data_IF_812430787287
#
_entry.id   IF_812430787287
#
_cell.length_a   1.000
_cell.length_b   1.000
_cell.length_c   1.000
_cell.angle_alpha   90.00
_cell.angle_beta   90.00
_cell.angle_gamma   90.00
#
_symmetry.space_group_name_H-M   'P 1'
#
loop_
_entity.id
_entity.type
_entity.pdbx_description
1 polymer ?
#
# COMPACT_ATOMS: atom_id res chain seq x y z
N UNK A 1 -4.86 22.79 -20.07
CA UNK A 1 -5.88 22.66 -19.17
C UNK A 1 -5.88 21.47 -18.47
N UNK A 2 -6.45 20.53 -19.11
CA UNK A 2 -6.20 18.92 -19.04
C UNK A 2 -5.39 18.46 -17.97
N UNK A 3 -4.38 18.62 -18.07
CA UNK A 3 -3.02 18.04 -16.94
C UNK A 3 -2.86 18.91 -15.89
N UNK A 4 -3.41 19.81 -15.54
CA UNK A 4 -3.76 20.66 -14.17
C UNK A 4 -4.80 20.19 -13.26
N UNK A 5 -5.95 19.65 -14.25
CA UNK A 5 -7.07 19.34 -13.60
C UNK A 5 -7.43 17.63 -13.39
N UNK A 6 -6.08 17.42 -14.02
CA UNK A 6 -5.88 16.12 -13.29
C UNK A 6 -4.90 15.61 -12.06
N UNK A 7 -4.02 16.87 -12.13
CA UNK A 7 -3.55 16.84 -10.98
C UNK A 7 -3.57 16.83 -9.30
N UNK A 8 -4.75 18.17 -9.78
CA UNK A 8 -5.35 18.56 -8.93
C UNK A 8 -6.73 16.89 -8.26
N UNK A 9 -7.39 16.43 -9.07
CA UNK A 9 -8.08 15.26 -8.82
C UNK A 9 -7.03 14.21 -8.08
N UNK A 10 -5.67 13.68 -8.69
CA UNK A 10 -4.85 12.58 -7.51
C UNK A 10 -4.79 13.31 -6.20
N UNK A 11 -4.01 14.72 -6.01
CA UNK A 11 -4.01 15.45 -5.01
C UNK A 11 -5.41 15.26 -4.15
N UNK A 12 -6.61 15.45 -4.14
CA UNK A 12 -7.50 15.69 -4.00
C UNK A 12 -7.92 14.11 -3.34
N UNK A 13 -7.55 13.29 -4.70
CA UNK A 13 -7.94 11.36 -4.07
C UNK A 13 -6.80 11.22 -2.54
N UNK A 14 -5.71 11.65 -2.66
CA UNK A 14 -5.03 11.56 -2.32
C UNK A 14 -5.39 12.39 -0.15
N UNK A 15 -5.30 12.96 -0.42
CA UNK A 15 -5.80 13.94 0.83
C UNK A 15 -7.09 13.10 1.26
N UNK A 16 -7.39 12.98 0.49
CA UNK A 16 -9.69 12.59 1.38
C UNK A 16 -9.18 11.06 2.01
N UNK A 17 -7.92 10.14 0.67
CA UNK A 17 -7.56 9.29 1.63
C UNK A 17 -7.04 9.15 2.95
N UNK A 18 -5.84 10.11 3.14
CA UNK A 18 -5.45 10.60 4.32
C UNK A 18 -6.57 10.76 5.44
N UNK A 19 -6.92 11.60 5.08
CA UNK A 19 -8.47 12.10 6.49
C UNK A 19 -9.26 11.15 6.34
N UNK A 20 -9.91 10.38 5.46
CA UNK A 20 -10.34 9.02 5.67
C UNK A 20 -9.51 8.17 6.93
N UNK A 21 -8.53 7.73 6.57
CA UNK A 21 -7.13 6.90 7.29
C UNK A 21 -7.47 7.50 9.05
N UNK A 22 -7.35 8.42 9.16
CA UNK A 22 -7.34 9.54 10.42
C UNK A 22 -8.33 9.47 11.35
N UNK A 23 -9.49 9.59 10.32
CA UNK A 23 -11.03 9.17 10.53
C UNK A 23 -11.46 7.89 11.74
N UNK A 24 -10.88 7.11 10.22
CA UNK A 24 -10.89 5.18 10.71
C UNK A 24 -9.91 5.05 11.88
N UNK A 25 -9.09 5.41 12.20
CA UNK A 25 -7.84 4.94 13.18
C UNK A 25 -8.48 5.79 14.65
N UNK A 26 -9.41 6.48 14.80
CA UNK A 26 -9.92 6.96 15.85
C UNK A 26 -11.17 6.28 16.06
N UNK A 27 -12.10 5.87 15.08
CA UNK A 27 -13.22 4.81 15.27
C UNK A 27 -13.02 3.56 15.38
N UNK A 28 -11.77 2.66 15.30
CA UNK A 28 -11.18 1.93 15.60
C UNK A 28 -10.36 1.98 17.36
N UNK A 29 -9.83 2.53 17.99
CA UNK A 29 -9.58 3.04 18.88
C UNK A 29 -10.67 3.25 20.13
N UNK A 30 -11.82 3.79 19.65
CA UNK A 30 -13.06 4.12 20.50
C UNK A 30 -13.70 2.87 20.23
N UNK A 31 -14.07 1.97 19.36
CA UNK A 31 -14.71 0.37 19.18
C UNK A 31 -13.68 -0.26 20.38
N UNK A 32 -12.67 -0.31 19.88
CA UNK A 32 -11.53 -1.03 20.60
C UNK A 32 -11.24 -0.86 22.16
N UNK A 33 -11.51 0.62 22.68
CA UNK A 33 -11.62 0.49 23.85
C UNK A 33 -12.93 0.35 24.79
N UNK A 34 -14.09 0.97 24.15
CA UNK A 34 -15.29 0.52 24.30
C UNK A 34 -15.82 -0.21 24.64
N UNK A 35 -15.90 -1.71 23.56
CA UNK A 35 -16.81 -2.62 23.44
C UNK A 35 -15.59 -3.74 22.78
N UNK A 36 -14.33 -4.04 23.23
CA UNK A 36 -13.60 -5.02 22.67
C UNK A 36 -13.88 -6.49 23.00
N UNK A 37 -15.23 -6.80 23.37
CA UNK A 37 -15.91 -8.00 23.48
C UNK A 37 -17.18 -8.22 22.51
N UNK A 38 -17.15 -6.96 21.74
CA UNK A 38 -18.35 -7.09 21.12
C UNK A 38 -17.94 -6.97 19.37
N UNK A 39 -18.45 -8.50 19.21
CA UNK A 39 -17.89 -8.88 17.56
C UNK A 39 -18.65 -8.63 16.79
N UNK A 40 -19.88 -7.87 17.23
CA UNK A 40 -20.80 -7.28 15.48
C UNK A 40 -20.00 -5.65 15.46
N UNK A 41 -19.55 -5.30 16.58
CA UNK A 41 -19.14 -3.80 16.48
C UNK A 41 -18.01 -3.58 16.03
N UNK A 42 -17.14 -4.75 16.25
CA UNK A 42 -15.62 -5.26 15.51
C UNK A 42 -15.73 -5.31 14.14
N UNK A 43 -16.63 -6.24 13.80
CA UNK A 43 -16.85 -6.60 11.94
C UNK A 43 -17.29 -5.41 11.68
N UNK A 44 -18.25 -4.84 12.11
CA UNK A 44 -18.75 -3.63 11.37
C UNK A 44 -17.46 -2.60 11.15
N UNK A 45 -16.55 -2.07 12.01
CA UNK A 45 -15.81 -1.50 11.46
C UNK A 45 -14.47 -1.68 10.46
N UNK A 46 -14.52 -3.23 10.71
CA UNK A 46 -13.65 -4.01 9.85
C UNK A 46 -14.14 -4.03 8.28
N UNK A 47 -15.40 -4.05 8.43
CA UNK A 47 -15.65 -4.17 7.04
C UNK A 47 -16.41 -2.72 6.58
N UNK A 48 -16.28 -1.26 7.70
CA UNK A 48 -16.17 -0.32 7.34
C UNK A 48 -14.71 0.41 6.60
N UNK A 49 -14.12 -0.21 7.20
CA UNK A 49 -12.45 -0.01 6.91
C UNK A 49 -12.01 -0.57 5.44
N UNK A 50 -12.46 -2.05 5.28
CA UNK A 50 -12.12 -2.74 4.20
C UNK A 50 -13.09 -1.81 2.55
N UNK A 51 -14.34 -1.62 2.96
CA UNK A 51 -14.65 -0.74 2.32
C UNK A 51 -14.08 0.73 1.24
N UNK A 52 -13.31 1.62 2.52
CA UNK A 52 -13.09 2.45 2.09
C UNK A 52 -11.42 2.54 1.14
N UNK A 53 -10.76 1.09 1.80
CA UNK A 53 -9.74 1.02 0.99
C UNK A 53 -9.79 0.37 -0.13
N UNK A 54 -11.30 -0.31 -0.61
CA UNK A 54 -11.41 -0.41 -1.91
C UNK A 54 -12.18 0.79 -2.93
N UNK A 55 -13.07 1.59 -1.81
CA UNK A 55 -13.03 2.45 -2.94
C UNK A 55 -12.01 3.69 -3.32
N UNK A 56 -11.02 3.47 -2.08
CA UNK A 56 -9.62 4.44 -2.25
C UNK A 56 -9.39 3.43 -4.00
N UNK A 57 -8.56 2.35 -3.67
CA UNK A 57 -8.06 2.03 -4.88
C UNK A 57 -9.01 1.61 -6.33
N UNK A 58 -9.94 1.39 -6.44
CA UNK A 58 -10.97 1.67 -7.03
C UNK A 58 -11.00 3.42 -7.98
N UNK A 59 -10.92 4.23 -7.12
CA UNK A 59 -10.67 5.74 -7.52
C UNK A 59 -9.17 6.01 -8.30
N UNK A 60 -7.97 5.19 -7.53
CA UNK A 60 -6.64 5.12 -8.06
C UNK A 60 -6.60 4.38 -9.14
N UNK A 61 -7.27 3.57 -9.59
CA UNK A 61 -7.42 2.47 -10.79
C UNK A 61 -7.66 3.23 -11.91
N UNK A 62 -8.85 4.07 -11.91
CA UNK A 62 -9.64 4.93 -12.71
C UNK A 62 -8.43 6.03 -12.86
N UNK A 63 -8.03 6.88 -12.14
CA UNK A 63 -7.19 7.83 -12.53
C UNK A 63 -5.64 7.42 -13.12
N UNK A 64 -5.10 5.96 -12.59
CA UNK A 64 -3.95 5.60 -13.37
C UNK A 64 -4.08 5.11 -14.51
N UNK A 65 -5.53 5.22 -15.40
CA UNK A 65 -5.34 5.31 -16.52
C UNK A 65 -4.58 6.14 -17.64
N UNK A 66 -4.92 7.22 -17.10
CA UNK A 66 -3.92 8.74 -18.17
C UNK A 66 -3.02 9.06 -16.59
N UNK A 67 -2.53 8.72 -15.80
CA UNK A 67 -2.27 9.04 -14.35
C UNK A 67 -0.64 8.55 -14.02
N UNK A 68 -0.31 7.00 -14.28
CA UNK A 68 0.07 5.96 -13.20
C UNK A 68 1.85 6.48 -13.08
N UNK A 69 2.13 7.15 -13.96
CA UNK A 69 3.42 8.09 -13.46
C UNK A 69 3.61 8.37 -12.22
N UNK A 70 2.21 9.65 -11.88
CA UNK A 70 2.04 10.44 -11.09
C UNK A 70 1.90 9.54 -9.71
N UNK A 71 1.47 8.38 -9.57
CA UNK A 71 1.17 7.35 -8.50
C UNK A 71 2.84 6.74 -8.01
N UNK A 72 3.10 6.94 -9.17
CA UNK A 72 4.51 6.06 -9.01
C UNK A 72 5.80 6.75 -8.31
N UNK A 73 5.85 7.91 -8.78
CA UNK A 73 6.68 9.45 -8.80
C UNK A 73 5.00 11.07 -7.44
N UNK A 74 4.90 10.70 -6.82
CA UNK A 74 3.82 10.94 -6.33
C UNK A 74 4.35 12.39 -5.55
N UNK A 75 3.77 13.29 -6.15
CA UNK A 75 4.73 14.75 -5.56
C UNK A 75 3.99 15.05 -4.25
N UNK A 76 3.05 14.62 -3.87
CA UNK A 76 2.32 15.33 -2.45
C UNK A 76 2.80 13.96 -1.59
N UNK A 77 3.37 12.94 -1.70
CA UNK A 77 4.35 11.86 -0.52
C UNK A 77 5.63 13.25 -0.23
N UNK A 78 5.97 13.02 0.88
CA UNK A 78 7.34 13.47 1.48
C UNK A 78 8.62 12.83 0.51
N UNK A 79 9.61 13.31 0.98
CA UNK A 79 10.84 12.37 0.56
C UNK A 79 11.08 11.13 1.29
N UNK A 80 10.73 10.81 2.33
CA UNK A 80 11.36 9.96 3.30
C UNK A 80 9.97 8.83 2.75
N UNK A 81 8.64 8.75 2.36
CA UNK A 81 7.68 7.87 2.10
C UNK A 81 8.00 7.78 0.62
N UNK A 82 8.45 8.77 -0.04
CA UNK A 82 8.99 8.21 -1.47
C UNK A 82 10.04 7.20 -1.54
N UNK A 83 10.97 7.33 -0.75
CA UNK A 83 11.78 6.28 -0.47
C UNK A 83 11.69 5.18 0.17
N UNK A 84 9.95 4.97 0.44
CA UNK A 84 9.80 3.04 1.01
C UNK A 84 8.73 2.93 -0.20
N UNK A 85 8.19 3.67 -1.19
CA UNK A 85 7.14 3.08 -2.01
C UNK A 85 7.78 2.11 -2.76
N UNK A 86 7.22 1.22 -2.97
CA UNK A 86 7.60 -0.20 -3.94
C UNK A 86 6.95 0.44 -5.12
N UNK A 87 5.69 -0.35 -5.57
CA UNK A 87 4.86 0.27 -6.38
C UNK A 87 3.78 0.83 -6.40
N UNK A 88 3.74 2.74 -6.29
CA UNK A 88 2.92 3.00 -6.14
C UNK A 88 2.26 3.40 -4.53
N UNK A 89 3.24 2.57 -3.74
CA UNK A 89 2.23 2.14 -2.37
C UNK A 89 3.21 1.22 -1.71
N UNK A 90 2.60 1.09 0.00
CA UNK A 90 3.30 -0.24 0.62
C UNK A 90 3.57 -1.59 -0.13
N UNK A 91 4.82 -2.23 -0.13
CA UNK A 91 4.85 -3.52 -0.23
C UNK A 91 4.15 -4.41 0.57
N UNK A 92 3.49 -5.22 -0.21
CA UNK A 92 2.31 -5.92 0.60
C UNK A 92 2.57 -7.25 1.90
N UNK A 93 4.11 -7.46 1.88
CA UNK A 93 4.90 -8.29 2.40
C UNK A 93 4.76 -7.49 4.06
N UNK A 94 5.35 -5.99 3.76
CA UNK A 94 5.50 -5.17 5.07
C UNK A 94 4.19 -5.57 5.81
N UNK A 95 2.89 -5.27 5.28
CA UNK A 95 1.63 -5.99 6.23
C UNK A 95 2.21 -7.21 7.26
N UNK A 96 2.30 -8.33 6.74
CA UNK A 96 3.01 -9.84 7.37
C UNK A 96 4.11 -9.69 8.15
N UNK A 97 4.59 -8.93 7.57
CA UNK A 97 6.05 -8.49 8.69
C UNK A 97 5.63 -7.73 9.97
N UNK A 98 4.78 -6.69 10.37
CA UNK A 98 3.75 -6.38 10.79
C UNK A 98 3.10 -6.79 11.69
N UNK A 99 2.81 -7.75 11.30
CA UNK A 99 2.10 -9.34 12.20
C UNK A 99 3.30 -10.30 13.02
N UNK A 100 3.97 -10.23 12.32
CA UNK A 100 5.12 -10.83 13.26
C UNK A 100 6.09 -9.92 13.88
N UNK A 101 5.97 -8.89 14.20
CA UNK A 101 6.76 -8.07 14.90
C UNK A 101 5.59 -7.58 16.04
N UNK A 102 4.35 -7.67 16.06
CA UNK A 102 3.27 -7.84 17.20
C UNK A 102 3.36 -8.92 17.86
N UNK A 103 3.64 -9.82 17.17
CA UNK A 103 3.52 -11.35 18.12
C UNK A 103 4.94 -11.20 18.82
N UNK A 104 6.14 -10.56 17.93
CA UNK A 104 7.32 -10.83 18.84
C UNK A 104 7.21 -9.82 19.98
N UNK A 105 6.90 -8.64 19.77
CA UNK A 105 7.01 -7.64 21.08
C UNK A 105 5.83 -7.98 22.05
N UNK A 106 4.97 -8.16 21.59
CA UNK A 106 3.66 -8.16 22.76
C UNK A 106 4.09 -9.63 23.24
N UNK A 107 4.41 -10.65 22.27
CA UNK A 107 4.97 -12.03 23.19
C UNK A 107 5.74 -11.74 24.69
N UNK A 108 6.83 -10.74 24.15
CA UNK A 108 8.10 -9.84 25.16
C UNK A 108 7.47 -9.45 26.66
N UNK A 109 6.87 -8.28 26.11
CA UNK A 109 5.91 -7.24 27.17
C UNK A 109 4.90 -8.20 28.26
N UNK A 110 4.41 -9.24 27.50
CA UNK A 110 3.42 -10.18 27.95
C UNK A 110 3.77 -11.33 28.37
N UNK A 111 5.17 -12.00 28.78
CA UNK A 111 5.02 -13.12 28.91
C UNK A 111 4.78 -13.73 30.46
N UNK A 112 5.05 -12.42 31.23
CA UNK A 112 4.92 -12.91 33.02
C UNK A 112 3.27 -12.97 32.55
N UNK A 113 2.27 -12.40 32.53
CA UNK A 113 0.77 -12.77 32.16
C UNK A 113 0.64 -13.98 31.71
N UNK A 114 1.37 -14.79 30.81
CA UNK A 114 1.05 -16.08 30.25
C UNK A 114 1.78 -16.71 30.63
N UNK A 115 2.88 -16.56 31.17
CA UNK A 115 2.97 -17.75 32.65
C UNK A 115 1.70 -18.26 33.85
N UNK A 116 1.32 -16.92 34.12
CA UNK A 116 0.36 -16.87 35.04
C UNK A 116 -0.76 -17.41 34.14
N UNK A 117 -1.15 -18.15 33.21
CA UNK A 117 -2.33 -18.26 32.31
C UNK A 117 -3.12 -17.40 31.96
N UNK A 118 -3.14 -16.15 32.08
CA UNK A 118 -3.70 -14.85 31.16
C UNK A 118 -3.93 -15.73 29.65
N UNK A 119 -5.34 -14.98 29.34
CA UNK A 119 -5.05 -14.97 27.86
C UNK A 119 -6.16 -14.33 27.48
N UNK A 120 -6.06 -13.11 26.87
CA UNK A 120 -6.36 -11.88 26.03
C UNK A 120 -7.00 -11.77 25.01
N UNK A 121 -6.32 -13.25 24.45
CA UNK A 121 -6.88 -13.86 22.51
C UNK A 121 -6.45 -12.60 21.55
N UNK A 122 -5.65 -11.35 21.89
CA UNK A 122 -4.88 -10.31 21.02
C UNK A 122 -4.28 -10.80 20.45
N UNK A 123 -3.72 -9.47 19.35
CA UNK A 123 -2.65 -10.08 18.26
C UNK A 123 -1.82 -10.72 18.33
N UNK A 124 -1.22 -10.06 19.73
CA UNK A 124 -0.06 -11.01 20.36
C UNK A 124 -0.24 -12.34 20.82
N UNK A 125 -1.14 -12.66 20.83
CA UNK A 125 -1.02 -14.65 21.50
C UNK A 125 -2.33 -15.47 19.51
N UNK A 126 -1.26 -15.05 18.01
CA UNK A 126 -2.00 -15.96 17.41
C UNK A 126 -1.50 -17.26 17.43
N UNK A 127 -2.89 -18.02 17.43
CA UNK A 127 -2.60 -19.58 17.27
C UNK A 127 -1.98 -20.29 16.17
N UNK A 128 -1.37 -21.25 16.75
CA UNK A 128 0.02 -22.01 15.62
C UNK A 128 -0.94 -21.98 14.26
N UNK A 129 -2.01 -22.52 14.28
CA UNK A 129 -2.77 -22.66 12.86
C UNK A 129 -2.92 -21.29 12.07
N UNK A 130 -3.13 -20.36 12.94
CA UNK A 130 -3.05 -19.05 12.22
C UNK A 130 -1.81 -18.55 11.30
N UNK A 131 -0.70 -19.28 12.71
CA UNK A 131 0.55 -18.44 12.63
C UNK A 131 1.44 -18.92 11.23
N UNK A 132 0.59 -20.55 10.61
CA UNK A 132 0.79 -21.16 9.53
C UNK A 132 0.32 -20.64 8.64
N UNK A 133 -0.69 -20.40 8.63
CA UNK A 133 -1.70 -19.76 7.39
C UNK A 133 -0.97 -18.70 6.50
N UNK A 134 -0.62 -17.70 7.86
CA UNK A 134 0.06 -16.17 8.13
C UNK A 134 1.62 -16.60 7.08
N UNK A 135 1.93 -17.45 7.71
CA UNK A 135 3.10 -17.89 6.50
C UNK A 135 3.38 -18.49 5.18
N UNK A 136 1.91 -19.17 4.63
CA UNK A 136 1.63 -19.51 3.44
C UNK A 136 1.37 -18.28 2.88
N UNK A 137 0.54 -17.38 3.69
CA UNK A 137 -0.13 -16.21 3.12
C UNK A 137 1.63 -15.33 2.38
N UNK A 138 2.13 -15.21 3.47
CA UNK A 138 3.64 -14.71 2.98
C UNK A 138 4.75 -15.44 2.04
N UNK A 139 4.64 -16.50 1.66
CA UNK A 139 4.90 -17.14 0.85
C UNK A 139 4.34 -16.57 -0.85
N UNK A 140 3.00 -16.82 -0.91
CA UNK A 140 2.24 -16.59 -2.22
C UNK A 140 2.39 -14.69 -2.30
N UNK A 141 2.61 -14.27 -1.11
CA UNK A 141 2.46 -12.85 -1.57
C UNK A 141 3.81 -12.11 -2.43
N UNK A 142 4.93 -12.93 -1.51
CA UNK A 142 6.44 -12.31 -2.21
C UNK A 142 6.49 -13.12 -3.55
N UNK A 143 5.79 -14.27 -3.39
CA UNK A 143 5.67 -14.38 -5.32
C UNK A 143 4.95 -13.76 -6.12
N UNK A 144 3.84 -13.44 -6.19
CA UNK A 144 2.97 -12.06 -6.84
C UNK A 144 4.01 -10.89 -6.67
N UNK A 145 4.88 -10.58 -5.58
CA UNK A 145 5.92 -9.66 -5.50
C UNK A 145 6.50 -9.47 -6.70
N UNK A 146 7.38 -10.63 -6.90
CA UNK A 146 8.38 -10.62 -7.63
C UNK A 146 8.07 -10.87 -8.88
N UNK A 147 6.61 -11.29 -9.35
CA UNK A 147 6.16 -11.10 -10.65
C UNK A 147 5.93 -9.72 -10.90
N UNK A 148 5.98 -9.20 -9.97
CA UNK A 148 5.23 -7.56 -10.40
C UNK A 148 6.38 -6.89 -10.53
N UNK A 149 7.40 -6.58 -9.49
CA UNK A 149 8.58 -6.53 -9.35
C UNK A 149 9.46 -6.66 -10.80
N UNK A 150 9.64 -7.93 -11.22
CA UNK A 150 9.99 -7.98 -12.80
C UNK A 150 9.77 -7.65 -13.58
N UNK A 151 7.81 -7.72 -13.86
CA UNK A 151 6.94 -6.83 -14.72
C UNK A 151 7.91 -5.36 -14.90
N UNK A 152 7.95 -4.51 -13.67
CA UNK A 152 8.67 -3.20 -13.61
C UNK A 152 9.83 -3.16 -14.47
N UNK A 153 10.39 -4.10 -13.76
CA UNK A 153 11.82 -4.17 -14.40
C UNK A 153 12.16 -4.42 -15.61
N UNK A 154 11.41 -5.32 -16.44
CA UNK A 154 11.27 -5.47 -18.27
C UNK A 154 10.29 -4.25 -19.15
N UNK A 155 10.16 -3.38 -18.13
CA UNK A 155 8.82 -2.49 -18.40
C UNK A 155 10.07 -1.03 -18.54
N UNK A 156 10.87 -0.83 -17.51
CA UNK A 156 11.87 0.46 -17.76
C UNK A 156 13.16 0.09 -18.86
N UNK A 157 13.00 -1.21 -18.65
CA UNK A 157 14.71 -1.93 -19.63
C UNK A 157 14.09 -1.68 -21.10
N UNK A 158 12.65 -1.86 -21.38
CA UNK A 158 12.38 -1.89 -22.60
C UNK A 158 12.29 -0.79 -23.70
N UNK A 159 11.76 0.48 -22.85
CA UNK A 159 11.92 1.98 -22.70
C UNK A 159 13.00 2.62 -23.02
N UNK A 160 13.73 2.17 -22.31
CA UNK A 160 14.90 2.54 -22.45
C UNK A 160 16.00 2.23 -23.98
N UNK A 161 15.79 0.61 -23.91
CA UNK A 161 16.24 -0.08 -25.44
C UNK A 161 15.65 0.74 -26.78
N UNK A 162 13.81 1.27 -26.27
CA UNK A 162 13.94 1.80 -27.47
C UNK A 162 14.52 3.09 -27.92
N UNK A 163 14.90 4.05 -26.76
CA UNK A 163 15.25 4.98 -27.10
C UNK A 163 17.29 4.86 -27.13
N UNK A 164 17.61 3.82 -26.89
CA UNK A 164 18.95 3.60 -26.97
C UNK A 164 18.81 3.21 -28.56
N UNK A 165 18.41 2.14 -29.22
CA UNK A 165 18.45 1.98 -30.32
C UNK A 165 18.14 2.93 -31.23
N UNK A 166 16.99 3.53 -31.21
CA UNK A 166 17.04 5.26 -31.81
C UNK A 166 18.52 6.09 -31.80
N UNK A 167 18.76 6.09 -31.04
CA UNK A 167 20.09 7.22 -30.67
C UNK A 167 21.56 6.70 -31.74
N UNK A 168 21.69 5.35 -32.03
CA UNK A 168 21.85 4.14 -32.22
C UNK A 168 21.71 4.49 -34.18
N UNK A 169 20.68 4.35 -34.67
CA UNK A 169 20.59 4.32 -35.73
C UNK A 169 20.40 5.56 -36.79
N UNK A 170 20.76 6.80 -35.74
CA UNK A 170 21.14 7.82 -36.82
C UNK A 170 19.70 8.22 -37.42
N UNK A 171 18.75 8.49 -37.20
CA UNK A 171 17.12 8.97 -38.26
C UNK A 171 17.30 10.05 -38.20
N UNK A 172 17.23 10.64 -39.20
CA UNK A 172 16.74 11.81 -39.36
C UNK A 172 15.22 12.12 -39.59
N UNK A 173 14.66 11.37 -39.93
CA UNK A 173 13.44 11.27 -39.98
C UNK A 173 12.66 11.29 -39.52
N UNK A 174 12.34 12.94 -39.03
CA UNK A 174 12.04 13.70 -37.51
C UNK A 174 10.45 13.21 -38.08
N UNK A 175 9.50 13.17 -38.62
CA UNK A 175 7.85 12.69 -38.71
C UNK A 175 7.47 11.47 -38.31
N UNK A 176 8.21 10.44 -39.11
CA UNK A 176 8.05 9.00 -39.09
C UNK A 176 8.29 8.31 -37.44
N UNK A 177 9.26 8.80 -36.85
CA UNK A 177 9.92 8.25 -35.76
C UNK A 177 9.29 9.35 -34.99
N UNK A 178 8.48 10.45 -34.78
CA UNK A 178 7.97 10.97 -33.72
C UNK A 178 6.23 9.80 -33.36
N UNK A 179 5.67 9.62 -34.32
CA UNK A 179 4.38 8.47 -34.30
C UNK A 179 4.93 7.39 -33.51
N UNK A 180 6.25 6.74 -33.91
CA UNK A 180 6.18 5.10 -33.42
C UNK A 180 6.94 5.50 -31.90
N UNK A 181 7.56 6.61 -31.98
CA UNK A 181 8.10 7.26 -30.09
C UNK A 181 6.52 7.05 -29.33
N UNK A 182 5.38 7.72 -30.03
CA UNK A 182 4.62 8.20 -29.25
C UNK A 182 3.26 7.25 -29.05
N UNK A 183 3.44 5.82 -30.23
CA UNK A 183 2.80 4.51 -29.46
C UNK A 183 3.28 4.04 -28.70
N UNK A 184 4.77 4.08 -28.54
CA UNK A 184 5.43 3.24 -27.87
C UNK A 184 5.76 3.59 -26.59
N UNK A 185 5.29 5.36 -26.47
CA UNK A 185 5.02 5.75 -25.27
C UNK A 185 3.75 5.39 -24.87
N UNK A 186 2.99 5.49 -25.43
CA UNK A 186 1.33 4.65 -24.93
C UNK A 186 1.03 3.25 -24.37
N UNK A 187 1.96 2.76 -25.05
CA UNK A 187 2.00 1.15 -24.74
C UNK A 187 2.68 1.10 -23.38
N UNK A 188 3.47 2.13 -23.06
CA UNK A 188 4.57 2.31 -21.52
C UNK A 188 3.54 2.56 -20.81
N UNK A 189 2.75 3.72 -21.16
CA UNK A 189 2.07 3.89 -19.84
C UNK A 189 0.83 3.43 -19.65
N UNK A 190 0.01 2.10 -20.70
CA UNK A 190 -0.73 1.38 -20.13
C UNK A 190 -0.51 0.19 -19.62
N UNK A 191 0.62 -0.57 -19.68
CA UNK A 191 1.69 -1.22 -19.25
C UNK A 191 1.62 -0.42 -17.26
N UNK A 192 2.63 0.43 -17.17
CA UNK A 192 2.45 0.97 -15.85
C UNK A 192 1.41 1.20 -15.26
N UNK A 193 -0.02 1.81 -16.02
CA UNK A 193 -1.74 1.60 -15.00
C UNK A 193 -1.41 0.22 -15.03
N UNK A 194 -1.33 -0.69 -15.73
CA UNK A 194 -1.67 -2.13 -15.40
C UNK A 194 -1.07 -2.64 -14.19
N UNK A 195 0.42 -2.20 -14.00
CA UNK A 195 1.04 -3.06 -12.67
C UNK A 195 1.08 -1.99 -11.70
N UNK A 196 0.76 -0.76 -12.23
CA UNK A 196 -0.36 -0.17 -10.43
C UNK A 196 -1.30 -0.93 -9.92
N UNK A 197 -2.56 -1.14 -11.18
CA UNK A 197 -3.53 -1.76 -10.57
C UNK A 197 -3.60 -3.42 -10.00
N UNK A 198 -2.76 -4.11 -10.56
CA UNK A 198 -2.31 -5.32 -10.07
C UNK A 198 -2.02 -5.15 -8.88
N UNK A 199 -0.69 -4.28 -8.31
CA UNK A 199 -0.57 -3.87 -6.85
C UNK A 199 -1.30 -4.03 -6.00
N UNK A 200 -2.30 -2.63 -6.29
CA UNK A 200 -3.00 -2.70 -5.74
C UNK A 200 -3.97 -3.67 -5.37
N UNK A 201 -4.19 -4.30 -6.46
CA UNK A 201 -4.78 -6.04 -5.99
C UNK A 201 -4.14 -6.33 -5.16
N UNK A 202 -3.17 -6.55 -5.44
CA UNK A 202 -2.13 -7.86 -4.26
C UNK A 202 -2.14 -6.90 -2.95
N UNK A 203 -2.23 -5.52 -2.76
CA UNK A 203 -2.26 -4.79 -1.00
C UNK A 203 -3.64 -5.39 -0.51
N UNK A 204 -4.55 -5.20 -1.30
CA UNK A 204 -5.82 -5.30 -0.93
C UNK A 204 -6.08 -7.13 -0.84
N UNK A 205 -5.93 -8.00 -1.30
CA UNK A 205 -5.97 -9.25 -1.56
C UNK A 205 -5.15 -9.57 -0.08
N UNK A 206 -3.77 -9.30 0.50
CA UNK A 206 -2.98 -9.61 1.62
C UNK A 206 -4.08 -9.50 2.46
N UNK A 207 -4.55 -7.79 2.71
CA UNK A 207 -5.00 -7.31 3.82
C UNK A 207 -5.98 -8.01 4.16
N UNK A 208 -7.18 -8.66 3.35
CA UNK A 208 -8.55 -9.28 3.13
C UNK A 208 -8.06 -10.62 4.00
N UNK A 209 -7.28 -11.13 3.19
CA UNK A 209 -6.72 -12.62 3.81
C UNK A 209 -6.15 -12.42 5.34
N UNK A 210 -5.20 -11.58 5.57
CA UNK A 210 -4.91 -10.96 6.87
C UNK A 210 -6.32 -11.25 7.71
N UNK A 211 -7.30 -10.30 7.50
CA UNK A 211 -8.13 -9.99 8.20
C UNK A 211 -8.94 -11.31 8.47
N UNK A 212 -9.13 -12.20 7.41
CA UNK A 212 -9.86 -13.63 7.23
C UNK A 212 -9.47 -14.44 8.28
N UNK A 213 -8.28 -14.53 8.42
CA UNK A 213 -7.27 -15.47 9.21
C UNK A 213 -7.00 -14.69 10.87
N UNK A 214 -7.61 -13.93 10.82
CA UNK A 214 -7.87 -12.93 12.26
C UNK A 214 -8.82 -13.47 13.48
N UNK A 215 -9.32 -13.25 14.57
CA UNK A 215 -10.48 -13.32 15.50
C UNK A 215 -10.91 -11.05 15.12
N UNK A 216 -12.01 -10.94 15.49
CA UNK A 216 -12.31 -9.51 15.22
C UNK A 216 -11.62 -8.60 15.58
N UNK A 217 -11.07 -8.94 17.02
CA UNK A 217 -10.67 -8.24 18.04
C UNK A 217 -8.65 -8.03 17.06
N UNK A 218 -8.30 -9.01 17.25
CA UNK A 218 -6.96 -9.33 16.80
C UNK A 218 -6.98 -8.45 15.53
N UNK A 219 -7.99 -8.49 14.12
CA UNK A 219 -8.03 -7.69 13.30
C UNK A 219 -8.05 -6.22 13.79
N UNK A 220 -8.82 -5.89 14.38
CA UNK A 220 -8.87 -4.22 14.65
C UNK A 220 -7.52 -4.19 15.67
N UNK A 221 -6.99 -4.54 15.98
CA UNK A 221 -5.45 -4.41 17.04
C UNK A 221 -4.37 -4.12 15.91
N UNK A 222 -4.65 -5.22 14.76
CA UNK A 222 -3.60 -5.29 13.49
C UNK A 222 -4.01 -4.06 12.57
N UNK A 223 -5.21 -3.49 12.61
CA UNK A 223 -5.44 -2.22 11.86
C UNK A 223 -5.21 -1.07 12.85
N UNK A 224 -5.29 -0.57 13.64
CA UNK A 224 -4.93 0.11 14.54
C UNK A 224 -3.77 0.37 14.10
N UNK A 225 -2.70 -0.44 14.40
CA UNK A 225 -0.85 -0.22 14.65
C UNK A 225 -0.81 0.12 13.24
N UNK A 226 -1.09 -0.29 11.85
CA UNK A 226 -1.38 -0.55 10.39
C UNK A 226 -0.99 0.88 10.29
N UNK A 227 -2.54 1.75 10.91
CA UNK A 227 -2.61 2.95 10.56
C UNK A 227 -1.47 4.06 11.08
N UNK A 228 -1.40 3.75 12.58
CA UNK A 228 -0.31 4.44 13.32
C UNK A 228 0.71 4.41 12.66
N UNK A 229 1.29 3.27 12.17
CA UNK A 229 2.91 3.26 11.42
C UNK A 229 2.58 4.60 10.10
N UNK A 230 1.34 4.01 9.17
CA UNK A 230 1.30 4.93 8.35
C UNK A 230 0.95 6.64 8.37
N UNK A 231 0.71 6.74 9.42
CA UNK A 231 0.12 8.05 9.57
C UNK A 231 1.69 9.35 10.47
N UNK A 232 2.48 7.75 11.40
CA UNK A 232 3.69 8.33 11.92
C UNK A 232 4.87 8.63 10.79
N UNK A 233 4.46 7.52 9.95
CA UNK A 233 5.78 7.68 8.54
C UNK A 233 5.42 8.61 7.93
N UNK A 234 4.10 9.82 7.84
CA UNK A 234 3.52 10.37 6.82
C UNK A 234 4.06 12.06 7.79
N UNK A 235 3.76 11.86 9.16
CA UNK A 235 4.02 13.07 9.87
C UNK A 235 5.53 13.21 10.10
N UNK A 236 6.57 12.29 10.66
CA UNK A 236 7.91 12.59 10.40
C UNK A 236 8.63 12.44 9.21
N UNK A 237 8.07 12.21 7.73
CA UNK A 237 8.51 12.67 6.43
C UNK A 237 8.16 14.11 6.35
N UNK A 238 7.18 14.93 6.83
CA UNK A 238 6.59 16.32 6.91
C UNK A 238 7.89 17.20 7.62
N UNK A 239 8.24 16.59 9.04
CA UNK A 239 8.76 17.06 9.86
C UNK A 239 10.14 17.17 9.35
N UNK A 240 10.74 16.11 8.66
CA UNK A 240 11.95 15.65 8.17
C UNK A 240 12.36 16.81 6.78
N UNK A 241 11.16 16.74 5.71
CA UNK A 241 11.29 17.72 4.64
C UNK A 241 11.37 19.62 5.13
N UNK A 242 10.76 19.66 6.26
CA UNK A 242 10.14 21.04 6.99
C UNK A 242 12.14 21.12 7.49
N UNK A 243 12.87 20.24 7.69
CA UNK A 243 13.95 20.27 8.38
C UNK A 243 15.15 20.47 7.72
N UNK A 244 14.88 20.17 6.16
CA UNK A 244 16.01 20.38 4.80
C UNK A 244 15.36 21.33 3.88
N UNK A 245 14.39 21.95 4.31
CA UNK A 245 13.68 22.72 3.10
C UNK A 245 12.97 22.50 1.89
N UNK A 246 12.79 21.45 1.98
CA UNK A 246 12.50 20.54 0.74
C UNK A 246 10.31 20.71 0.80
N UNK A 247 9.73 21.73 1.06
CA UNK A 247 8.44 22.53 1.07
C UNK A 247 7.90 23.14 -0.12
#
# INVERSE_FOLDING_TARGET
MASSSNQVQLLECYQNWMIEQQQLLLELLQVHNQKPDDEQELCCIIGKLVKHFQEYTSRRAHLAVDEASSFLSPTWCTSMENSCLWVGGCRPSLLIQLVYSLCGSQLESQLSERLQGVRRGNIGELSADQLSLVSELQCSTIQEEEILSKRMASLQENIADCQLTRLANNSDDSVTDSHIAQVALGSHYEDLASILVDSDKLRMNTLKELIRLFTPLQAVEFLIVGKELHLCMHHWGQISDHRHGRT
#
